data_IF_583369530218
#
_entry.id   IF_583369530218
#
_cell.length_a   1.000
_cell.length_b   1.000
_cell.length_c   1.000
_cell.angle_alpha   90.00
_cell.angle_beta   90.00
_cell.angle_gamma   90.00
#
_symmetry.space_group_name_H-M   'P 1'
#
loop_
_entity.id
_entity.type
_entity.pdbx_description
1 polymer ?
#
# COMPACT_ATOMS: atom_id res chain seq x y z
N UNK A 1 79.43 37.75 27.28
CA UNK A 1 78.95 36.09 26.06
C UNK A 1 77.96 35.15 26.53
N UNK A 2 78.19 34.32 27.64
CA UNK A 2 77.62 33.52 28.57
C UNK A 2 76.66 33.54 28.73
N UNK A 3 75.71 34.72 29.20
CA UNK A 3 74.18 35.03 29.40
C UNK A 3 73.61 34.65 28.83
N UNK A 4 73.82 35.16 27.23
CA UNK A 4 72.97 35.70 26.41
C UNK A 4 72.56 34.49 25.57
N UNK A 5 73.50 33.58 25.45
CA UNK A 5 73.82 31.54 25.31
C UNK A 5 72.82 31.31 26.10
N UNK A 6 72.65 31.38 26.97
CA UNK A 6 71.73 30.29 27.99
C UNK A 6 70.14 31.02 27.84
N UNK A 7 69.92 32.37 27.64
CA UNK A 7 68.76 32.66 27.41
C UNK A 7 68.27 31.78 26.14
N UNK A 8 69.05 32.19 24.87
CA UNK A 8 68.38 31.59 23.06
C UNK A 8 68.08 29.90 23.77
N UNK A 9 69.13 29.50 24.24
CA UNK A 9 69.19 27.75 24.65
C UNK A 9 67.92 27.93 25.44
N UNK A 10 67.63 28.24 26.37
CA UNK A 10 66.52 28.59 27.22
C UNK A 10 65.16 28.80 26.15
N UNK A 11 64.82 29.62 25.41
CA UNK A 11 63.67 30.21 24.35
C UNK A 11 63.30 28.94 23.48
N UNK A 12 64.94 28.76 23.12
CA UNK A 12 64.85 27.25 21.55
C UNK A 12 63.95 26.72 22.71
N UNK A 13 64.04 25.72 24.06
CA UNK A 13 63.16 24.71 24.63
C UNK A 13 62.00 25.22 25.05
N UNK A 14 61.07 26.20 25.60
CA UNK A 14 60.03 26.36 25.47
C UNK A 14 59.58 26.94 24.38
N UNK A 15 59.99 27.06 22.74
CA UNK A 15 59.28 26.85 22.13
C UNK A 15 58.92 25.69 21.16
N UNK A 16 59.82 24.75 21.69
CA UNK A 16 59.51 23.26 20.87
C UNK A 16 59.05 22.73 22.39
N UNK A 17 58.76 22.87 23.11
CA UNK A 17 57.98 22.46 24.47
C UNK A 17 56.10 23.03 23.67
N UNK A 18 56.38 23.82 23.84
CA UNK A 18 55.07 25.10 23.49
C UNK A 18 54.47 24.56 22.26
N UNK A 19 55.01 23.83 21.22
CA UNK A 19 54.76 23.02 19.78
C UNK A 19 54.50 22.18 20.07
N UNK A 20 55.32 21.19 20.71
CA UNK A 20 54.70 19.84 21.51
C UNK A 20 53.61 19.83 21.86
N UNK A 21 52.96 20.29 22.77
CA UNK A 21 52.03 20.38 23.61
C UNK A 21 50.84 21.15 22.58
N UNK A 22 51.42 22.11 21.64
CA UNK A 22 49.63 22.24 20.83
C UNK A 22 49.67 21.40 20.41
N UNK A 23 50.30 20.87 19.70
CA UNK A 23 50.60 19.63 18.56
C UNK A 23 49.54 18.12 18.83
N UNK A 24 50.31 17.84 19.93
CA UNK A 24 49.57 16.75 20.67
C UNK A 24 47.89 17.25 21.34
N UNK A 25 47.58 18.79 21.96
CA UNK A 25 46.30 18.72 22.28
C UNK A 25 45.27 18.92 20.79
N UNK A 26 45.98 19.60 19.77
CA UNK A 26 45.45 19.82 18.37
C UNK A 26 45.03 17.98 17.60
N UNK A 27 45.71 17.27 17.82
CA UNK A 27 45.73 16.06 17.17
C UNK A 27 44.76 15.50 17.87
N UNK A 28 45.01 15.14 19.42
CA UNK A 28 43.58 14.43 20.29
C UNK A 28 42.09 15.19 19.88
N UNK A 29 41.99 16.54 19.73
CA UNK A 29 40.85 16.78 19.70
C UNK A 29 40.04 16.82 18.06
N UNK A 30 40.87 16.99 17.22
CA UNK A 30 40.86 15.88 16.04
C UNK A 30 40.45 14.78 15.83
N UNK A 31 40.90 13.56 16.33
CA UNK A 31 40.74 12.33 17.00
C UNK A 31 39.20 12.31 17.69
N UNK A 32 39.24 13.20 18.84
CA UNK A 32 37.60 12.55 19.62
C UNK A 32 36.72 13.26 18.57
N UNK A 33 36.76 13.99 17.82
CA UNK A 33 35.69 14.42 16.80
C UNK A 33 35.73 13.72 15.41
N UNK A 34 36.81 13.15 14.77
CA UNK A 34 36.32 12.18 14.11
C UNK A 34 35.53 10.49 14.45
N UNK A 35 36.49 10.12 16.23
CA UNK A 35 36.00 9.26 16.70
C UNK A 35 34.57 9.61 16.81
N UNK A 36 33.81 10.67 17.66
CA UNK A 36 32.28 10.91 17.43
C UNK A 36 31.49 11.05 15.93
N UNK A 37 31.99 11.03 15.12
CA UNK A 37 31.56 10.91 13.75
C UNK A 37 31.40 9.91 13.21
N UNK A 38 32.46 8.76 13.32
CA UNK A 38 32.38 7.86 13.24
C UNK A 38 30.98 6.77 14.15
N UNK A 39 31.31 6.81 15.51
CA UNK A 39 30.55 6.43 16.08
C UNK A 39 28.68 6.71 15.78
N UNK A 40 28.78 7.82 15.39
CA UNK A 40 27.46 8.48 14.93
C UNK A 40 27.01 7.66 13.68
N UNK A 41 28.38 7.57 13.04
CA UNK A 41 27.91 6.97 11.58
C UNK A 41 27.19 5.53 11.16
N UNK A 42 28.10 4.79 12.52
CA UNK A 42 27.97 3.59 12.54
C UNK A 42 26.07 3.31 13.31
N UNK A 43 26.01 4.11 14.21
CA UNK A 43 24.90 4.19 14.82
C UNK A 43 23.39 4.30 13.67
N UNK A 44 24.04 5.54 12.82
CA UNK A 44 22.88 5.93 11.85
C UNK A 44 22.85 4.51 10.69
N UNK A 45 23.82 3.83 10.83
CA UNK A 45 23.55 2.81 9.68
C UNK A 45 23.09 1.33 10.46
N UNK A 46 23.44 1.54 11.44
CA UNK A 46 22.96 0.10 12.51
C UNK A 46 21.17 0.61 12.22
N UNK A 47 20.51 1.89 12.71
CA UNK A 47 19.55 2.22 12.46
C UNK A 47 18.90 1.66 11.16
N UNK A 48 19.42 2.24 9.93
CA UNK A 48 18.57 2.35 8.92
C UNK A 48 18.60 0.76 8.47
N UNK A 49 19.85 0.17 8.94
CA UNK A 49 19.54 -1.26 9.02
C UNK A 49 18.15 -1.94 9.42
N UNK A 50 18.07 -1.75 10.62
CA UNK A 50 17.02 -1.94 11.51
C UNK A 50 15.62 -1.63 10.63
N UNK A 51 15.42 -0.20 10.20
CA UNK A 51 14.60 0.41 9.47
C UNK A 51 13.95 -0.82 8.33
N UNK A 52 15.29 -0.68 7.54
CA UNK A 52 15.16 -1.61 6.34
C UNK A 52 14.98 -3.06 6.12
N UNK A 53 15.24 -3.87 7.55
CA UNK A 53 14.76 -5.08 7.78
C UNK A 53 13.35 -4.76 8.59
N UNK A 54 12.99 -4.14 8.55
CA UNK A 54 11.37 -4.10 9.34
C UNK A 54 10.60 -3.34 7.77
N UNK A 55 10.74 -2.84 7.16
CA UNK A 55 10.28 -2.23 6.13
C UNK A 55 9.92 -3.72 4.51
N UNK A 56 11.32 -4.95 4.79
CA UNK A 56 11.18 -5.73 3.67
C UNK A 56 10.05 -6.79 4.52
N UNK A 57 10.84 -7.03 5.98
CA UNK A 57 9.63 -7.80 6.91
C UNK A 57 8.09 -7.53 6.34
N UNK A 58 7.68 -6.37 6.35
CA UNK A 58 6.29 -6.02 6.70
C UNK A 58 5.54 -6.07 5.15
N UNK A 59 6.82 -5.37 3.75
CA UNK A 59 6.30 -6.10 2.83
C UNK A 59 6.43 -6.97 2.26
N UNK A 60 6.67 -8.15 2.62
CA UNK A 60 6.84 -9.70 2.35
C UNK A 60 5.44 -10.17 3.30
N UNK A 61 4.78 -9.84 3.97
CA UNK A 61 3.81 -9.62 4.64
C UNK A 61 2.01 -9.35 4.12
N UNK A 62 2.68 -7.96 3.71
CA UNK A 62 1.72 -7.47 2.38
C UNK A 62 1.05 -8.60 1.46
N UNK A 63 2.23 -9.13 0.66
CA UNK A 63 2.39 -9.56 -0.48
C UNK A 63 2.06 -10.72 0.03
N UNK A 64 2.09 -11.84 0.88
CA UNK A 64 1.39 -12.61 1.45
C UNK A 64 0.07 -12.98 1.63
N UNK A 65 -0.96 -11.55 1.88
CA UNK A 65 -1.93 -11.09 2.45
C UNK A 65 -2.64 -11.03 1.24
N UNK A 66 -1.95 -9.71 0.18
CA UNK A 66 -2.38 -9.68 -0.54
C UNK A 66 -2.46 -11.01 -2.01
N UNK A 67 -1.58 -11.74 -2.20
CA UNK A 67 -2.08 -13.32 -2.63
C UNK A 67 -3.10 -14.14 -2.22
N UNK A 68 -2.99 -14.21 -0.89
CA UNK A 68 -3.81 -15.18 -0.20
C UNK A 68 -5.49 -14.56 -0.77
N UNK A 69 -5.23 -12.94 -0.48
CA UNK A 69 -6.82 -12.54 -0.99
C UNK A 69 -7.12 -12.82 -2.46
N UNK A 70 -5.92 -12.64 -3.33
CA UNK A 70 -6.13 -12.47 -4.64
C UNK A 70 -6.35 -14.56 -4.89
N UNK A 71 -5.66 -15.62 -4.19
CA UNK A 71 -6.37 -16.65 -4.49
C UNK A 71 -7.57 -17.20 -3.64
N UNK A 72 -7.97 -16.22 -2.70
CA UNK A 72 -9.44 -16.63 -2.67
C UNK A 72 -10.47 -15.59 -3.81
N UNK A 73 -9.98 -14.81 -4.18
CA UNK A 73 -11.54 -13.72 -5.37
C UNK A 73 -11.19 -15.15 -6.55
N UNK A 74 -10.29 -15.70 -6.97
CA UNK A 74 -10.30 -16.83 -7.92
C UNK A 74 -10.82 -17.71 -8.10
N UNK A 75 -10.74 -18.30 -6.50
CA UNK A 75 -12.04 -19.71 -6.46
C UNK A 75 -13.32 -18.81 -6.44
N UNK A 76 -13.69 -17.61 -5.72
CA UNK A 76 -15.17 -16.82 -5.92
C UNK A 76 -15.22 -17.00 -7.42
N UNK A 77 -14.54 -16.28 -8.44
CA UNK A 77 -14.71 -16.77 -9.75
C UNK A 77 -15.12 -17.94 -10.12
N UNK A 78 -14.31 -19.08 -10.22
CA UNK A 78 -14.34 -19.98 -10.72
C UNK A 78 -15.69 -20.89 -10.13
N UNK A 79 -15.99 -20.61 -8.72
CA UNK A 79 -17.47 -21.05 -8.34
C UNK A 79 -18.71 -20.30 -8.90
N UNK A 80 -19.02 -18.70 -8.58
CA UNK A 80 -19.34 -18.03 -9.70
C UNK A 80 -19.95 -18.58 -11.24
N UNK A 81 -18.49 -18.74 -12.00
CA UNK A 81 -18.82 -18.62 -13.56
C UNK A 81 -19.63 -20.27 -13.66
N UNK A 82 -19.55 -21.27 -12.94
CA UNK A 82 -20.15 -22.71 -12.35
C UNK A 82 -21.80 -22.49 -12.17
N UNK A 83 -22.16 -21.60 -11.33
CA UNK A 83 -22.90 -21.29 -11.02
C UNK A 83 -23.94 -20.79 -12.05
N UNK A 84 -23.64 -19.57 -12.80
CA UNK A 84 -24.35 -18.92 -13.53
C UNK A 84 -24.42 -19.77 -14.66
N UNK A 85 -23.63 -20.77 -15.09
CA UNK A 85 -23.57 -21.65 -16.22
C UNK A 85 -25.34 -22.66 -15.81
N UNK A 86 -25.43 -22.85 -14.39
CA UNK A 86 -26.18 -23.45 -14.14
C UNK A 86 -27.55 -22.82 -14.17
N UNK A 87 -27.28 -21.76 -13.44
CA UNK A 87 -28.78 -20.52 -13.48
C UNK A 87 -29.39 -20.19 -15.01
N UNK A 88 -28.31 -20.53 -15.67
CA UNK A 88 -28.79 -20.27 -17.39
C UNK A 88 -29.41 -20.97 -17.91
N UNK A 89 -29.10 -22.64 -17.21
CA UNK A 89 -29.52 -24.02 -17.99
C UNK A 89 -30.85 -23.91 -17.43
N UNK A 90 -31.28 -23.88 -16.08
CA UNK A 90 -32.40 -24.09 -15.50
C UNK A 90 -33.04 -22.70 -15.78
N UNK A 91 -33.11 -21.84 -15.66
CA UNK A 91 -33.71 -20.40 -16.25
C UNK A 91 -33.89 -20.46 -17.91
N UNK A 92 -33.56 -21.19 -18.51
CA UNK A 92 -34.08 -21.51 -20.25
C UNK A 92 -35.38 -22.27 -20.05
N UNK A 93 -35.60 -23.25 -19.11
CA UNK A 93 -36.80 -24.02 -19.29
C UNK A 93 -37.91 -23.42 -18.72
N UNK A 94 -37.96 -21.94 -18.05
CA UNK A 94 -38.65 -21.60 -17.27
C UNK A 94 -39.53 -20.74 -17.76
N UNK A 95 -40.82 -20.69 -18.08
CA UNK A 95 -42.10 -19.70 -19.06
C UNK A 95 -42.05 -18.84 -18.69
N UNK A 96 -41.48 -18.33 -17.36
CA UNK A 96 -41.93 -16.96 -17.18
C UNK A 96 -40.59 -15.84 -17.25
N UNK A 97 -39.71 -16.77 -18.11
CA UNK A 97 -37.94 -15.51 -17.86
C UNK A 97 -38.29 -14.16 -18.70
N UNK A 98 -39.07 -14.22 -19.55
CA UNK A 98 -38.92 -13.53 -20.38
C UNK A 98 -40.07 -11.99 -19.80
N UNK A 99 -40.96 -12.38 -18.89
CA UNK A 99 -41.68 -11.62 -17.83
C UNK A 99 -40.76 -10.01 -18.03
N UNK A 100 -41.25 -8.92 -18.06
CA UNK A 100 -40.87 -7.69 -18.27
C UNK A 100 -40.74 -7.66 -16.46
N UNK A 101 -39.81 -6.67 -15.32
CA UNK A 101 -39.76 -6.25 -14.85
C UNK A 101 -40.25 -5.22 -14.51
N UNK A 102 -41.06 -4.57 -13.75
CA UNK A 102 -42.17 -3.41 -13.87
C UNK A 102 -40.86 -2.25 -13.71
N UNK A 103 -41.27 -1.35 -14.46
CA UNK A 103 -40.45 -0.40 -15.49
C UNK A 103 -39.78 0.91 -14.04
N UNK A 104 -40.51 0.72 -12.94
CA UNK A 104 -39.92 1.80 -11.92
C UNK A 104 -38.93 0.68 -10.92
N UNK A 105 -39.16 -0.49 -11.32
CA UNK A 105 -37.79 -0.87 -10.40
C UNK A 105 -37.11 -1.27 -11.24
N UNK A 106 -37.01 -1.70 -12.65
CA UNK A 106 -35.99 -1.86 -13.43
C UNK A 106 -35.24 -0.65 -13.87
N UNK A 107 -35.81 0.53 -13.84
CA UNK A 107 -35.11 1.85 -14.06
C UNK A 107 -34.28 1.93 -12.52
N UNK A 108 -35.16 1.58 -11.40
CA UNK A 108 -33.97 2.05 -10.07
C UNK A 108 -32.80 1.19 -10.08
N UNK A 109 -33.40 -0.39 -10.48
CA UNK A 109 -31.58 -1.01 -10.14
C UNK A 109 -30.54 -0.68 -11.56
N UNK A 110 -31.37 -0.37 -12.45
CA UNK A 110 -30.57 0.05 -13.78
C UNK A 110 -29.39 1.47 -13.16
N UNK A 111 -30.12 1.99 -12.78
CA UNK A 111 -29.78 3.50 -12.33
C UNK A 111 -28.60 3.24 -11.22
N UNK A 112 -28.73 2.29 -10.59
CA UNK A 112 -28.28 1.82 -9.59
C UNK A 112 -26.20 1.12 -9.79
N UNK A 113 -26.73 0.39 -10.26
CA UNK A 113 -25.89 -0.60 -11.08
C UNK A 113 -24.85 0.75 -12.13
N UNK A 114 -25.01 1.23 -12.90
CA UNK A 114 -24.95 2.30 -13.63
C UNK A 114 -23.57 2.81 -12.63
N UNK A 115 -24.37 3.91 -11.33
CA UNK A 115 -23.50 4.62 -10.83
C UNK A 115 -23.08 3.75 -9.38
N UNK A 116 -22.92 2.60 -9.37
CA UNK A 116 -22.03 1.46 -9.08
C UNK A 116 -20.74 1.40 -10.06
N UNK A 117 -20.94 1.39 -11.05
CA UNK A 117 -19.90 0.94 -11.95
C UNK A 117 -19.28 2.34 -12.29
N UNK A 118 -19.84 3.37 -12.01
CA UNK A 118 -19.25 4.57 -12.48
C UNK A 118 -18.28 5.10 -11.45
N UNK A 119 -18.69 5.06 -9.67
CA UNK A 119 -17.79 4.69 -8.52
C UNK A 119 -16.68 4.12 -8.51
N UNK A 120 -16.70 3.27 -9.04
CA UNK A 120 -15.41 2.08 -9.54
C UNK A 120 -14.59 2.41 -10.60
N UNK A 121 -15.05 3.12 -11.67
CA UNK A 121 -13.83 4.11 -12.70
C UNK A 121 -13.46 5.21 -12.32
N UNK A 122 -14.43 6.07 -11.40
CA UNK A 122 -13.93 7.25 -11.09
C UNK A 122 -13.59 7.33 -9.35
N UNK A 123 -12.50 6.62 -8.49
CA UNK A 123 -12.54 6.55 -7.55
C UNK A 123 -12.27 8.45 -7.50
N UNK A 124 -11.50 8.69 -7.88
CA UNK A 124 -10.52 9.63 -7.90
C UNK A 124 -11.22 11.20 -8.11
N UNK A 125 -12.00 10.89 -8.78
CA UNK A 125 -13.12 12.39 -9.28
C UNK A 125 -14.42 12.29 -8.42
N UNK A 126 -14.58 13.79 -7.75
CA UNK A 126 -15.52 13.14 -6.58
C UNK A 126 -17.40 13.70 -7.85
N UNK A 127 -16.84 13.49 -8.90
CA UNK A 127 -18.53 13.78 -9.43
C UNK A 127 -18.93 12.88 -10.00
N UNK A 128 -19.64 12.17 -8.99
CA UNK A 128 -20.87 11.01 -9.99
C UNK A 128 -21.77 11.09 -10.46
N UNK A 129 -21.75 12.64 -10.65
CA UNK A 129 -23.20 13.00 -11.32
C UNK A 129 -23.41 12.96 -12.84
N UNK A 130 -22.37 12.73 -13.63
CA UNK A 130 -22.06 13.18 -14.82
C UNK A 130 -22.12 11.62 -15.71
N UNK A 131 -22.00 10.37 -15.06
CA UNK A 131 -21.90 8.90 -15.81
C UNK A 131 -23.64 8.55 -15.78
N UNK A 132 -24.26 8.82 -15.62
CA UNK A 132 -25.98 8.44 -15.51
C UNK A 132 -26.36 8.34 -16.82
N UNK A 133 -25.71 9.16 -17.64
CA UNK A 133 -26.51 9.94 -19.42
C UNK A 133 -26.31 8.35 -20.32
N UNK A 134 -25.11 8.42 -20.34
CA UNK A 134 -24.70 7.38 -21.55
C UNK A 134 -24.93 5.83 -21.78
N UNK A 135 -25.94 4.99 -21.06
CA UNK A 135 -25.47 3.49 -20.80
C UNK A 135 -27.91 2.81 -20.63
N UNK A 136 -28.28 3.54 -21.29
CA UNK A 136 -29.29 2.53 -21.46
C UNK A 136 -29.87 2.56 -22.44
N UNK A 137 -29.78 1.87 -23.82
CA UNK A 137 -30.66 1.92 -24.97
C UNK A 137 -31.62 0.72 -25.08
N UNK A 138 -31.93 -0.23 -23.50
CA UNK A 138 -33.24 -0.75 -23.07
C UNK A 138 -33.53 -0.86 -21.50
N UNK A 139 -34.39 -0.19 -21.43
CA UNK A 139 -35.16 0.20 -20.06
C UNK A 139 -35.91 -0.74 -19.82
N UNK A 140 -35.90 -2.41 -20.28
CA UNK A 140 -36.53 -3.38 -20.18
C UNK A 140 -35.56 -4.51 -19.77
N UNK A 141 -36.09 -4.64 -18.60
CA UNK A 141 -35.35 -5.94 -17.55
C UNK A 141 -36.08 -6.84 -17.60
N UNK A 142 -35.79 -8.00 -17.75
CA UNK A 142 -36.57 -9.66 -17.46
C UNK A 142 -36.38 -10.08 -16.25
N UNK A 143 -37.30 -11.05 -15.91
CA UNK A 143 -37.17 -11.26 -14.25
C UNK A 143 -35.78 -12.77 -14.66
N UNK A 144 -36.04 -13.27 -15.66
CA UNK A 144 -34.75 -14.19 -15.68
C UNK A 144 -33.00 -13.27 -15.56
N UNK A 145 -32.91 -12.34 -16.08
CA UNK A 145 -32.27 -11.28 -16.34
C UNK A 145 -31.85 -10.55 -14.70
N UNK A 146 -32.46 -10.49 -14.24
CA UNK A 146 -32.36 -9.78 -12.79
C UNK A 146 -31.99 -10.97 -12.23
N UNK A 147 -32.73 -12.28 -11.83
CA UNK A 147 -32.14 -13.46 -11.38
C UNK A 147 -30.63 -13.52 -11.31
N UNK A 148 -30.22 -13.66 -12.81
CA UNK A 148 -28.66 -13.72 -13.14
C UNK A 148 -27.67 -12.77 -12.52
N UNK A 149 -28.14 -11.82 -12.25
CA UNK A 149 -27.26 -10.28 -11.74
C UNK A 149 -27.53 -10.75 -10.43
N UNK A 150 -28.20 -11.77 -9.51
CA UNK A 150 -27.89 -11.92 -8.23
C UNK A 150 -26.77 -12.09 -7.72
N UNK A 151 -26.22 -13.60 -8.55
CA UNK A 151 -24.73 -14.29 -8.15
C UNK A 151 -23.79 -12.82 -8.63
N UNK A 152 -23.75 -12.83 -9.84
CA UNK A 152 -22.28 -11.68 -9.57
C UNK A 152 -22.77 -10.33 -8.90
N UNK A 153 -23.34 -10.03 -8.00
CA UNK A 153 -23.69 -9.42 -6.94
C UNK A 153 -22.94 -9.49 -5.92
N UNK A 154 -23.46 -11.00 -5.21
CA UNK A 154 -22.72 -11.48 -4.09
C UNK A 154 -21.49 -12.11 -4.40
N UNK A 155 -21.30 -12.38 -5.82
CA UNK A 155 -19.38 -12.79 -5.97
C UNK A 155 -18.60 -11.34 -5.59
N UNK A 156 -19.39 -10.27 -5.87
CA UNK A 156 -17.98 -9.04 -5.74
C UNK A 156 -18.66 -8.61 -4.48
N UNK A 157 -19.26 -8.63 -3.60
CA UNK A 157 -19.73 -8.81 -2.08
C UNK A 157 -19.19 -9.48 -1.48
N UNK A 158 -18.67 -10.70 -1.89
CA UNK A 158 -17.46 -11.84 -0.95
C UNK A 158 -15.85 -11.36 -1.52
N UNK A 159 -15.70 -11.07 -2.54
CA UNK A 159 -14.32 -10.47 -3.38
C UNK A 159 -14.13 -9.19 -2.29
N UNK A 160 -15.13 -8.31 -2.23
CA UNK A 160 -14.63 -7.32 -1.44
C UNK A 160 -14.57 -7.71 0.07
N UNK A 161 -14.79 -8.64 0.20
CA UNK A 161 -15.22 -8.82 2.13
C UNK A 161 -13.85 -9.67 2.05
N UNK A 162 -13.21 -10.10 0.94
CA UNK A 162 -12.25 -10.84 1.74
C UNK A 162 -10.58 -10.26 1.46
N UNK A 163 -11.14 -8.75 0.54
CA UNK A 163 -10.00 -7.51 0.52
C UNK A 163 -9.97 -6.77 1.99
N UNK A 164 -11.15 -6.40 2.55
CA UNK A 164 -11.27 -6.19 3.68
C UNK A 164 -10.50 -7.09 4.94
N UNK A 165 -11.37 -8.46 5.00
CA UNK A 165 -10.13 -9.09 5.77
C UNK A 165 -8.87 -9.04 5.37
N UNK A 166 -8.12 -9.08 4.31
CA UNK A 166 -6.85 -8.66 4.15
C UNK A 166 -6.27 -7.39 4.74
N UNK A 167 -7.14 -6.44 4.49
CA UNK A 167 -6.44 -4.83 5.27
C UNK A 167 -6.80 -5.62 6.96
N UNK A 168 -7.65 -5.78 7.45
CA UNK A 168 -7.61 -5.77 8.38
C UNK A 168 -6.75 -6.79 9.21
N UNK A 169 -6.10 -7.69 8.93
CA UNK A 169 -5.10 -8.51 9.43
C UNK A 169 -3.59 -7.86 8.72
N UNK A 170 -3.57 -6.69 7.77
CA UNK A 170 -2.28 -5.69 7.95
C UNK A 170 -2.58 -5.32 8.99
N UNK A 171 -3.56 -3.98 9.53
CA UNK A 171 -3.54 -3.37 10.56
C UNK A 171 -3.49 -4.29 11.67
N UNK A 172 -3.85 -5.30 12.13
CA UNK A 172 -3.50 -6.03 13.14
C UNK A 172 -1.79 -6.68 13.58
N UNK A 173 -1.38 -6.57 12.13
CA UNK A 173 0.28 -6.92 11.88
C UNK A 173 1.17 -5.66 12.04
N UNK A 174 0.75 -4.89 12.05
CA UNK A 174 1.12 -3.59 12.86
C UNK A 174 1.49 -3.46 14.41
#
# INVERSE_FOLDING_TARGET
MKLTYKIVIAAFFFSAFGALVWSVNHYHSKYQAEKLRADKAEGEAEYQGKVIANQALNFNRFNQIAEKASRLNSLVDIGHEKTVIKYREVLLREKNCDFPVPVDIAVGLLNYANRLRASALHADSGDIDSAGDRATTTRTLTYCQAVLWINPLLAAIEKANNQLAGVRQIEQSR
#
